data_IF_054221980584
#
_entry.id   IF_054221980584
#
_cell.length_a   1.000
_cell.length_b   1.000
_cell.length_c   1.000
_cell.angle_alpha   90.00
_cell.angle_beta   90.00
_cell.angle_gamma   90.00
#
_symmetry.space_group_name_H-M   'P 1'
#
loop_
_entity.id
_entity.type
_entity.pdbx_description
1 polymer ?
#
# COMPACT_ATOMS: atom_id res chain seq x y z
N UNK A 1 -4.89 -4.31 1.20
CA UNK A 1 -5.56 -4.69 1.94
C UNK A 1 -6.25 -6.22 1.49
N UNK A 2 -6.66 -6.16 0.06
CA UNK A 2 -7.63 -7.50 -0.31
C UNK A 2 -6.89 -8.11 -0.96
N UNK A 3 -5.34 -8.24 -1.22
CA UNK A 3 -4.97 -8.80 -1.81
C UNK A 3 -3.63 -9.74 -1.28
N UNK A 4 -3.05 -9.16 -0.09
CA UNK A 4 -2.51 -9.63 1.50
C UNK A 4 -3.56 -10.84 2.14
N UNK A 5 -5.01 -10.23 1.67
CA UNK A 5 -5.96 -11.33 2.52
C UNK A 5 -6.25 -12.58 2.00
N UNK A 6 -6.10 -12.48 0.25
CA UNK A 6 -6.21 -13.46 -0.82
C UNK A 6 -4.88 -14.12 -0.53
N UNK A 7 -3.66 -13.90 -0.52
CA UNK A 7 -2.64 -14.54 -0.26
C UNK A 7 -2.31 -15.03 0.95
N UNK A 8 -2.97 -14.60 1.68
CA UNK A 8 -3.23 -15.44 2.97
C UNK A 8 -4.08 -16.67 2.93
N UNK A 9 -5.39 -16.40 2.40
CA UNK A 9 -6.33 -17.92 2.49
C UNK A 9 -5.96 -18.53 1.40
N UNK A 10 -4.63 -18.12 0.25
CA UNK A 10 -4.46 -19.49 -0.20
C UNK A 10 -3.25 -20.41 0.47
N UNK A 11 -2.61 -19.48 1.33
CA UNK A 11 -1.47 -19.89 1.89
C UNK A 11 -2.09 -20.67 2.99
N UNK A 12 -3.08 -20.25 3.57
CA UNK A 12 -4.14 -21.41 4.45
C UNK A 12 -4.74 -22.62 4.00
N UNK A 13 -4.96 -22.33 2.30
CA UNK A 13 -5.11 -23.22 1.59
C UNK A 13 -4.59 -24.13 1.16
N UNK A 14 -3.15 -24.61 1.56
CA UNK A 14 -1.88 -25.08 1.24
C UNK A 14 -1.68 -24.81 -0.27
N UNK A 15 -2.18 -23.55 -0.94
CA UNK A 15 -1.65 -23.65 -2.46
C UNK A 15 -0.06 -22.50 -2.19
N UNK A 16 -0.19 -21.62 -1.87
CA UNK A 16 1.21 -20.64 -2.18
C UNK A 16 2.28 -21.27 -0.62
N UNK A 17 3.51 -20.79 -0.29
CA UNK A 17 4.13 -20.38 0.70
C UNK A 17 3.60 -19.01 1.54
N UNK A 18 4.23 -18.40 2.69
CA UNK A 18 3.76 -17.74 3.26
C UNK A 18 4.07 -16.51 2.54
N UNK A 19 3.02 -15.21 3.02
CA UNK A 19 2.73 -14.36 2.21
C UNK A 19 3.57 -13.42 2.89
N UNK A 20 4.14 -13.27 3.99
CA UNK A 20 5.29 -12.16 4.59
C UNK A 20 5.98 -12.18 4.55
N UNK A 21 7.01 -12.38 2.87
CA UNK A 21 8.04 -12.04 2.90
C UNK A 21 8.70 -11.00 2.25
N UNK A 22 9.57 -10.61 2.49
CA UNK A 22 10.63 -9.55 1.48
C UNK A 22 11.40 -10.48 0.44
N UNK A 23 11.90 -11.73 0.90
CA UNK A 23 12.44 -12.51 -0.01
C UNK A 23 11.90 -12.44 -1.70
N UNK A 24 13.10 -12.50 -2.70
CA UNK A 24 12.64 -12.39 -4.04
C UNK A 24 13.09 -13.51 -4.76
N UNK A 25 13.89 -14.73 -3.91
CA UNK A 25 14.19 -15.43 -4.35
C UNK A 25 14.26 -16.61 -3.54
N UNK A 26 14.50 -18.07 -3.72
CA UNK A 26 14.16 -19.45 -2.82
C UNK A 26 15.97 -19.74 -2.93
N UNK A 27 14.91 -21.34 -2.07
CA UNK A 27 16.39 -21.81 -1.66
C UNK A 27 16.32 -23.29 -2.91
N UNK A 28 17.81 -24.10 -2.54
CA UNK A 28 18.32 -24.85 -3.28
C UNK A 28 16.83 -25.75 -3.45
N UNK A 29 16.14 -26.20 -2.21
CA UNK A 29 15.38 -27.01 -1.49
C UNK A 29 13.85 -27.03 -2.44
N UNK A 30 13.80 -26.09 -2.67
CA UNK A 30 12.66 -25.25 -3.28
C UNK A 30 12.74 -25.40 -4.41
N UNK A 31 13.62 -25.03 -5.03
CA UNK A 31 13.80 -25.54 -6.40
C UNK A 31 13.83 -27.07 -6.96
N UNK A 32 14.71 -27.31 -5.91
CA UNK A 32 14.31 -29.37 -6.29
C UNK A 32 12.62 -29.66 -6.64
N UNK A 33 12.23 -29.02 -5.23
CA UNK A 33 10.38 -29.96 -5.15
C UNK A 33 9.58 -29.27 -6.83
N UNK A 34 9.89 -27.63 -7.13
CA UNK A 34 9.23 -27.29 -8.02
C UNK A 34 10.21 -27.87 -9.62
N UNK A 35 11.17 -28.36 -9.64
CA UNK A 35 11.27 -28.81 -10.85
C UNK A 35 10.90 -30.32 -10.65
N UNK A 36 10.73 -31.37 -9.67
CA UNK A 36 10.50 -32.47 -9.68
C UNK A 36 8.41 -32.29 -10.24
N UNK A 37 7.72 -31.36 -9.64
CA UNK A 37 6.37 -31.31 -10.17
C UNK A 37 6.37 -30.35 -11.30
N UNK A 38 7.51 -29.89 -11.96
CA UNK A 38 6.94 -28.59 -13.06
C UNK A 38 6.00 -29.39 -14.44
N UNK A 39 6.29 -30.56 -14.80
CA UNK A 39 5.26 -30.83 -15.64
C UNK A 39 3.94 -30.65 -15.00
N UNK A 40 3.32 -30.86 -13.56
CA UNK A 40 1.97 -30.76 -13.30
C UNK A 40 1.55 -29.46 -12.54
N UNK A 41 2.80 -28.46 -12.64
CA UNK A 41 2.45 -27.16 -12.75
C UNK A 41 2.56 -26.16 -13.82
N UNK A 42 2.73 -26.73 -15.15
CA UNK A 42 2.80 -26.72 -16.86
C UNK A 42 0.72 -27.22 -17.06
N UNK A 43 1.06 -27.70 -16.29
CA UNK A 43 -0.46 -28.53 -17.18
C UNK A 43 -1.73 -27.44 -16.84
N UNK A 44 -1.57 -26.82 -15.03
CA UNK A 44 -2.32 -26.29 -14.77
C UNK A 44 -2.88 -24.88 -15.47
N UNK A 45 -1.66 -24.49 -15.72
CA UNK A 45 -1.56 -23.08 -16.58
C UNK A 45 -1.62 -23.63 -18.45
N UNK A 46 -1.40 -24.98 -18.98
CA UNK A 46 -2.16 -24.80 -20.37
C UNK A 46 -0.46 -24.48 -21.16
N UNK A 47 0.58 -24.66 -20.41
CA UNK A 47 1.49 -24.27 -20.85
C UNK A 47 2.65 -25.08 -21.06
N UNK A 48 3.69 -25.44 -22.42
CA UNK A 48 4.89 -25.85 -22.71
C UNK A 48 5.75 -25.44 -21.83
N UNK A 49 6.97 -25.80 -21.76
CA UNK A 49 8.41 -25.66 -22.17
C UNK A 49 9.02 -26.88 -22.88
N UNK A 50 9.27 -26.79 -23.95
CA UNK A 50 10.38 -27.56 -25.25
C UNK A 50 11.74 -27.73 -24.20
N UNK A 51 12.25 -26.47 -23.90
CA UNK A 51 13.72 -26.96 -23.01
C UNK A 51 13.70 -26.12 -21.62
N UNK A 52 13.27 -26.65 -20.96
CA UNK A 52 13.47 -26.01 -19.69
C UNK A 52 14.85 -25.94 -19.00
N UNK A 53 14.76 -25.30 -18.12
CA UNK A 53 16.25 -24.62 -17.90
C UNK A 53 16.24 -25.34 -16.47
N UNK A 54 16.59 -26.81 -16.06
CA UNK A 54 16.54 -27.53 -14.92
C UNK A 54 17.96 -27.28 -13.95
N UNK A 55 18.44 -26.41 -14.01
CA UNK A 55 20.05 -25.62 -13.47
C UNK A 55 19.56 -24.48 -12.21
N UNK A 56 19.80 -24.46 -11.09
CA UNK A 56 19.57 -23.55 -10.06
C UNK A 56 20.27 -22.31 -10.37
N UNK A 57 19.54 -21.31 -11.08
CA UNK A 57 20.35 -19.90 -11.25
C UNK A 57 20.07 -19.07 -10.27
N UNK A 58 21.61 -18.30 -9.74
CA UNK A 58 21.58 -17.55 -8.69
C UNK A 58 20.37 -15.88 -8.74
N UNK A 59 19.97 -15.91 -9.70
CA UNK A 59 18.90 -14.71 -9.73
C UNK A 59 17.76 -15.46 -9.41
N UNK A 60 17.50 -16.63 -9.36
CA UNK A 60 16.35 -17.19 -8.55
C UNK A 60 16.45 -18.00 -7.44
N UNK A 61 17.58 -18.63 -7.29
CA UNK A 61 18.04 -19.26 -6.32
C UNK A 61 19.14 -18.92 -5.76
N UNK A 62 19.17 -18.27 -4.42
CA UNK A 62 20.58 -17.72 -3.11
C UNK A 62 20.32 -18.29 -1.92
N UNK A 63 20.39 -19.11 -1.75
CA UNK A 63 20.39 -19.82 0.18
C UNK A 63 21.27 -18.35 1.04
N UNK A 64 21.88 -17.67 0.47
CA UNK A 64 22.44 -16.82 1.42
C UNK A 64 21.47 -15.20 1.74
N UNK A 65 20.32 -15.20 0.42
CA UNK A 65 19.63 -14.02 0.47
C UNK A 65 18.01 -14.75 1.63
N UNK A 66 17.97 -15.98 1.35
CA UNK A 66 16.48 -16.23 2.24
C UNK A 66 16.88 -16.50 4.02
N UNK A 67 16.42 -15.33 4.32
CA UNK A 67 16.47 -15.23 5.86
C UNK A 67 15.50 -16.25 6.52
N UNK A 68 14.82 -15.65 7.06
CA UNK A 68 13.52 -16.50 7.42
C UNK A 68 12.37 -17.39 7.21
N UNK A 69 12.30 -16.15 5.42
CA UNK A 69 10.96 -17.04 4.63
C UNK A 69 11.41 -16.91 2.88
N UNK A 70 11.25 -17.68 1.97
CA UNK A 70 11.76 -17.61 0.99
C UNK A 70 10.61 -16.84 -0.31
N UNK A 71 10.45 -16.32 -0.74
CA UNK A 71 9.62 -15.77 -2.40
C UNK A 71 8.41 -16.58 -2.03
N UNK A 72 7.28 -16.00 -2.52
CA UNK A 72 5.72 -16.71 -2.76
C UNK A 72 6.09 -17.66 -3.89
N UNK A 73 5.78 -18.57 -3.53
CA UNK A 73 5.53 -19.82 -4.60
C UNK A 73 4.67 -21.06 -4.34
N UNK A 74 4.31 -21.46 -5.32
CA UNK A 74 3.46 -22.44 -5.23
C UNK A 74 3.91 -23.95 -4.51
N UNK A 75 3.28 -24.63 -3.19
CA UNK A 75 3.86 -25.56 -2.57
C UNK A 75 3.77 -26.66 -3.16
N UNK A 76 4.43 -27.99 -2.84
CA UNK A 76 4.81 -28.81 -2.79
C UNK A 76 3.60 -30.13 -3.69
N UNK A 77 2.59 -29.36 -3.40
CA UNK A 77 1.31 -30.38 -3.55
C UNK A 77 0.70 -29.33 -4.87
N UNK A 78 1.06 -30.31 -6.09
CA UNK A 78 -0.02 -29.79 -7.34
C UNK A 78 -1.41 -30.08 -7.03
N UNK A 79 -1.97 -28.98 -6.80
CA UNK A 79 -4.13 -28.98 -7.44
C UNK A 79 -4.06 -29.81 -8.18
N UNK A 80 -5.33 -30.30 -8.48
CA UNK A 80 -5.93 -30.11 -9.47
C UNK A 80 -6.72 -29.49 -10.20
N UNK A 81 -7.15 -29.56 -11.41
CA UNK A 81 -7.96 -28.69 -12.04
C UNK A 81 -9.59 -28.33 -11.20
N UNK A 82 -9.72 -28.80 -10.53
CA UNK A 82 -11.34 -29.65 -9.33
C UNK A 82 -10.69 -28.29 -8.55
N UNK A 83 -9.90 -28.31 -7.70
CA UNK A 83 -9.44 -27.62 -6.80
C UNK A 83 -9.10 -26.28 -7.01
N UNK A 84 -8.53 -25.85 -8.09
CA UNK A 84 -8.35 -24.45 -8.98
C UNK A 84 -9.90 -23.97 -9.48
N UNK A 85 -10.81 -24.98 -9.79
CA UNK A 85 -12.02 -23.96 -9.85
C UNK A 85 -13.00 -24.07 -8.90
N UNK A 86 -12.38 -24.54 -7.58
CA UNK A 86 -13.47 -24.13 -6.69
C UNK A 86 -12.64 -22.54 -5.95
N UNK A 87 -11.77 -22.39 -6.11
CA UNK A 87 -11.08 -20.72 -5.87
C UNK A 87 -11.64 -19.59 -6.64
N UNK A 88 -12.25 -18.70 -5.82
CA UNK A 88 -12.66 -17.45 -6.02
C UNK A 88 -12.08 -16.54 -7.09
N UNK A 89 -12.47 -15.83 -8.01
CA UNK A 89 -11.88 -14.64 -9.07
C UNK A 89 -10.38 -14.17 -9.08
N UNK A 90 -10.77 -13.44 -7.37
CA UNK A 90 -9.20 -13.15 -7.07
C UNK A 90 -7.85 -14.01 -6.82
N UNK A 91 -8.56 -15.36 -5.48
CA UNK A 91 -7.63 -16.23 -5.73
C UNK A 91 -6.94 -17.08 -6.78
N UNK A 92 -8.07 -17.55 -7.92
CA UNK A 92 -7.32 -17.91 -8.98
C UNK A 92 -6.13 -16.97 -10.20
N UNK A 93 -6.90 -15.97 -10.03
CA UNK A 93 -5.58 -14.51 -10.66
C UNK A 93 -4.53 -14.97 -10.04
N UNK A 94 -4.34 -14.42 -8.81
CA UNK A 94 -3.36 -14.21 -8.21
C UNK A 94 -2.25 -16.06 -8.10
N UNK A 95 -3.38 -17.03 -7.78
CA UNK A 95 -2.41 -18.46 -8.16
C UNK A 95 -1.84 -18.19 -9.14
N UNK A 96 -2.73 -17.80 -10.57
CA UNK A 96 -2.02 -18.07 -11.72
C UNK A 96 -1.12 -16.90 -12.07
N UNK A 97 -0.69 -16.22 -11.90
CA UNK A 97 0.23 -14.71 -11.78
C UNK A 97 1.43 -15.43 -10.91
N UNK A 98 1.13 -15.91 -9.38
CA UNK A 98 2.51 -16.65 -8.62
C UNK A 98 2.65 -17.99 -9.61
N UNK A 99 2.21 -18.42 -10.26
CA UNK A 99 2.52 -19.76 -11.19
C UNK A 99 3.16 -19.66 -12.14
N UNK A 100 2.88 -18.10 -13.30
CA UNK A 100 3.56 -18.05 -14.32
C UNK A 100 5.17 -17.40 -13.93
N UNK A 101 4.88 -16.53 -12.80
CA UNK A 101 6.22 -16.11 -12.30
C UNK A 101 7.41 -17.00 -11.55
N UNK A 102 6.50 -18.14 -10.61
CA UNK A 102 7.37 -19.08 -10.17
C UNK A 102 7.77 -19.95 -11.76
N UNK A 103 7.46 -20.03 -12.78
CA UNK A 103 7.87 -20.84 -13.64
C UNK A 103 8.48 -20.45 -14.82
N UNK A 104 8.48 -19.07 -14.30
CA UNK A 104 9.66 -18.11 -15.68
C UNK A 104 10.96 -18.63 -15.21
N UNK A 105 11.21 -19.24 -13.83
CA UNK A 105 12.53 -19.96 -13.72
C UNK A 105 12.83 -20.52 -14.77
N UNK A 106 12.21 -21.45 -14.87
CA UNK A 106 12.49 -22.72 -16.13
C UNK A 106 12.65 -22.64 -17.96
N UNK A 107 12.16 -21.40 -17.55
CA UNK A 107 12.06 -20.79 -19.12
C UNK A 107 13.59 -19.91 -19.38
N UNK A 108 13.55 -19.79 -21.09
CA UNK A 108 15.06 -19.59 -21.47
C UNK A 108 15.01 -17.64 -20.76
N UNK A 109 16.20 -16.95 -21.22
CA UNK A 109 15.76 -15.83 -20.79
C UNK A 109 15.42 -14.98 -22.10
N UNK A 110 14.50 -14.09 -21.93
CA UNK A 110 14.44 -12.87 -22.49
C UNK A 110 15.48 -12.02 -23.57
N UNK A 111 15.78 -12.55 -24.95
CA UNK A 111 16.98 -11.56 -25.55
C UNK A 111 16.20 -10.91 -26.42
N UNK A 112 16.95 -9.32 -26.34
CA UNK A 112 16.43 -8.73 -27.34
C UNK A 112 17.71 -7.86 -27.72
N UNK A 113 17.78 -7.17 -29.06
CA UNK A 113 18.50 -6.10 -29.26
C UNK A 113 18.12 -4.75 -29.22
N UNK A 114 18.59 -3.89 -28.48
CA UNK A 114 18.13 -2.12 -28.64
C UNK A 114 19.05 -1.26 -29.13
N UNK A 115 18.57 -1.37 -30.31
CA UNK A 115 19.73 -0.24 -31.25
C UNK A 115 19.75 1.44 -30.93
N UNK A 116 20.22 1.70 -31.16
CA UNK A 116 20.16 3.20 -31.08
C UNK A 116 20.87 3.75 -32.09
N UNK A 117 20.05 5.20 -33.36
CA UNK A 117 20.60 5.45 -34.04
C UNK A 117 20.81 6.83 -33.99
N UNK A 118 21.94 7.24 -34.32
CA UNK A 118 22.12 9.14 -33.87
C UNK A 118 22.14 9.08 -34.77
N UNK A 119 21.55 10.86 -35.16
CA UNK A 119 21.61 10.88 -36.69
C UNK A 119 21.73 12.57 -36.24
N UNK A 120 23.05 13.06 -36.66
CA UNK A 120 23.52 14.34 -36.57
C UNK A 120 22.99 15.19 -38.33
N UNK A 121 21.90 16.19 -37.40
CA UNK A 121 21.46 17.31 -38.90
C UNK A 121 21.71 18.78 -37.60
N UNK A 122 22.97 19.76 -39.21
CA UNK A 122 23.21 20.14 -38.81
C UNK A 122 23.94 20.66 -37.38
N UNK A 123 24.52 19.76 -36.86
CA UNK A 123 25.17 19.57 -35.54
C UNK A 123 24.49 19.64 -34.23
N UNK A 124 23.40 19.00 -34.46
CA UNK A 124 22.50 18.61 -33.71
C UNK A 124 22.20 16.67 -33.30
N UNK A 125 22.53 16.14 -32.28
CA UNK A 125 21.88 14.65 -32.48
C UNK A 125 20.58 14.34 -32.47
N UNK A 126 19.82 13.72 -33.25
CA UNK A 126 18.35 13.20 -33.16
C UNK A 126 18.58 11.37 -32.95
N UNK A 127 18.26 11.34 -31.35
CA UNK A 127 18.51 9.55 -31.28
C UNK A 127 17.13 9.10 -31.43
N UNK A 128 17.34 8.20 -31.87
CA UNK A 128 16.38 7.02 -31.99
C UNK A 128 16.46 5.89 -31.34
N UNK A 129 15.48 5.39 -30.75
CA UNK A 129 15.76 3.56 -29.71
C UNK A 129 14.78 2.62 -30.30
N UNK A 130 14.93 1.91 -30.80
CA UNK A 130 14.19 0.65 -31.08
C UNK A 130 14.48 -0.37 -29.90
N UNK A 131 13.86 -1.85 -30.61
CA UNK A 131 13.83 -2.84 -29.60
C UNK A 131 13.39 -4.18 -30.67
N UNK A 132 14.42 -5.27 -30.52
CA UNK A 132 14.71 -6.03 -31.69
C UNK A 132 14.49 -7.14 -30.70
N UNK A 133 13.38 -8.56 -30.78
CA UNK A 133 13.18 -9.34 -30.14
C UNK A 133 13.63 -10.29 -30.73
N UNK A 134 15.27 -11.00 -29.76
CA UNK A 134 15.99 -12.22 -30.52
C UNK A 134 14.45 -13.94 -29.58
N UNK A 135 14.62 -13.53 -28.54
CA UNK A 135 13.98 -14.64 -28.05
C UNK A 135 13.14 -13.78 -26.96
N UNK A 136 12.08 -14.59 -27.48
CA UNK A 136 10.72 -14.22 -25.84
C UNK A 136 11.15 -14.69 -25.14
N UNK A 137 11.41 -16.06 -24.37
CA UNK A 137 11.81 -16.82 -23.36
C UNK A 137 10.85 -16.71 -22.25
N UNK A 138 11.07 -16.46 -21.01
CA UNK A 138 10.30 -16.43 -20.18
C UNK A 138 8.78 -15.32 -20.33
N UNK A 139 9.07 -14.38 -20.97
CA UNK A 139 8.24 -13.53 -21.41
C UNK A 139 6.81 -14.52 -22.23
N UNK A 140 7.45 -16.05 -22.28
CA UNK A 140 5.88 -16.66 -23.15
C UNK A 140 4.64 -16.64 -22.22
N UNK A 141 5.36 -16.53 -20.90
CA UNK A 141 4.44 -17.09 -19.92
C UNK A 141 3.42 -15.96 -19.05
N UNK A 142 3.58 -14.87 -19.91
CA UNK A 142 3.15 -13.16 -19.36
C UNK A 142 1.95 -13.40 -19.98
N UNK A 143 2.01 -14.31 -21.21
CA UNK A 143 0.81 -13.90 -22.39
C UNK A 143 0.88 -12.58 -22.87
N UNK A 144 -0.39 -11.99 -24.03
CA UNK A 144 -0.82 -11.05 -24.73
C UNK A 144 -0.81 -9.91 -23.85
N UNK A 145 -0.54 -9.68 -22.33
CA UNK A 145 -0.94 -8.31 -21.54
C UNK A 145 -0.22 -7.37 -22.10
N UNK A 146 0.31 -7.02 -23.35
CA UNK A 146 -0.06 -5.60 -23.57
C UNK A 146 -0.82 -4.83 -22.50
N UNK A 147 -0.34 -4.07 -21.50
CA UNK A 147 -1.27 -3.01 -21.27
C UNK A 147 -1.49 -2.27 -21.92
N UNK A 148 -2.80 -1.51 -22.30
CA UNK A 148 -3.71 -0.57 -22.90
C UNK A 148 -2.79 0.47 -22.55
N UNK A 149 -2.20 1.10 -23.90
CA UNK A 149 -1.09 2.40 -23.91
C UNK A 149 0.52 2.23 -23.96
N UNK A 150 0.80 0.97 -23.66
CA UNK A 150 2.23 0.68 -23.92
C UNK A 150 2.90 1.03 -25.47
N UNK A 151 3.71 1.84 -25.68
CA UNK A 151 4.42 2.31 -26.88
C UNK A 151 4.20 0.77 -27.55
N UNK A 152 4.69 0.84 -28.77
CA UNK A 152 4.91 -0.35 -29.37
C UNK A 152 6.20 -0.06 -29.71
N UNK A 153 6.57 -1.51 -29.74
CA UNK A 153 8.43 -1.70 -29.65
C UNK A 153 8.62 -1.13 -30.98
N UNK A 154 9.08 0.17 -30.86
CA UNK A 154 9.63 0.77 -32.46
C UNK A 154 11.35 0.33 -33.08
N UNK A 155 10.45 -0.73 -34.48
CA UNK A 155 11.41 -1.85 -35.10
C UNK A 155 12.14 -0.48 -36.02
N UNK A 156 13.57 0.10 -35.83
CA UNK A 156 14.12 0.59 -36.50
C UNK A 156 14.58 0.04 -37.77
N UNK A 157 15.16 1.14 -38.82
CA UNK A 157 15.22 0.79 -39.96
C UNK A 157 16.84 0.41 -39.93
N UNK A 158 17.16 -0.85 -41.00
CA UNK A 158 18.75 -1.14 -40.76
C UNK A 158 19.47 -0.16 -41.66
N UNK A 159 20.29 0.45 -40.70
CA UNK A 159 21.30 1.41 -41.67
C UNK A 159 22.97 1.47 -41.12
N UNK A 160 23.25 1.82 -42.01
CA UNK A 160 24.67 2.54 -41.83
C UNK A 160 25.69 3.22 -41.05
N UNK A 161 26.68 2.92 -40.61
CA UNK A 161 27.19 4.16 -39.82
C UNK A 161 28.11 5.10 -41.03
N UNK A 162 27.45 6.05 -41.16
CA UNK A 162 27.65 7.28 -42.84
C UNK A 162 26.87 7.57 -43.17
N UNK A 163 25.45 6.73 -43.33
CA UNK A 163 24.59 7.05 -44.16
C UNK A 163 23.95 8.20 -44.15
N UNK A 164 23.52 8.75 -45.02
CA UNK A 164 22.91 10.29 -45.42
C UNK A 164 21.66 10.11 -46.15
N UNK A 165 20.58 10.68 -45.52
CA UNK A 165 18.98 10.98 -46.15
C UNK A 165 18.78 12.67 -46.07
N UNK A 166 17.57 12.41 -46.11
CA UNK A 166 16.55 13.93 -45.97
C UNK A 166 15.19 13.63 -45.27
N UNK A 167 16.20 15.12 -44.26
CA UNK A 167 15.76 14.93 -42.60
C UNK A 167 14.02 15.94 -43.03
N UNK A 168 12.88 15.67 -42.78
CA UNK A 168 12.25 16.39 -42.50
C UNK A 168 11.81 16.60 -40.88
N UNK A 169 12.35 17.95 -40.62
CA UNK A 169 12.08 18.40 -39.09
C UNK A 169 11.23 19.17 -38.58
N UNK A 170 10.33 18.70 -37.93
CA UNK A 170 9.05 19.36 -37.00
C UNK A 170 9.35 19.47 -35.17
N UNK A 171 8.71 20.42 -35.25
CA UNK A 171 8.77 20.59 -33.95
C UNK A 171 7.67 20.54 -32.66
N UNK A 172 7.53 20.15 -31.65
CA UNK A 172 6.14 19.41 -30.82
C UNK A 172 6.39 20.15 -29.61
N UNK A 173 5.45 21.13 -29.45
CA UNK A 173 5.39 21.37 -27.93
C UNK A 173 4.93 20.52 -26.93
N UNK A 174 5.25 20.34 -25.79
CA UNK A 174 5.64 19.82 -25.06
C UNK A 174 5.16 20.28 -23.22
N UNK A 175 4.68 19.98 -22.83
CA UNK A 175 4.05 20.12 -21.23
C UNK A 175 4.70 19.32 -20.36
N UNK A 176 5.76 19.52 -19.53
CA UNK A 176 6.38 18.88 -18.29
C UNK A 176 4.74 18.84 -17.72
N UNK A 177 5.36 17.34 -16.88
CA UNK A 177 3.87 16.49 -16.05
C UNK A 177 4.32 16.48 -14.75
N UNK A 178 3.67 16.82 -13.71
CA UNK A 178 4.27 16.31 -12.19
C UNK A 178 4.54 14.77 -12.00
N UNK A 179 5.20 14.10 -11.06
CA UNK A 179 5.37 13.00 -10.83
C UNK A 179 3.34 12.54 -10.58
N UNK A 180 3.19 11.02 -10.91
CA UNK A 180 2.13 11.31 -10.53
C UNK A 180 1.95 10.75 -9.10
N UNK A 181 0.67 10.75 -8.67
CA UNK A 181 0.20 10.24 -7.38
C UNK A 181 0.57 8.98 -6.86
N UNK A 182 0.66 8.83 -5.74
CA UNK A 182 0.71 7.30 -5.35
C UNK A 182 -0.38 6.58 -4.94
N UNK A 183 0.07 5.50 -5.33
CA UNK A 183 -1.03 4.15 -4.91
C UNK A 183 -0.91 3.47 -3.73
N UNK A 184 -1.11 3.05 -3.20
CA UNK A 184 -0.63 1.54 -1.84
C UNK A 184 0.45 1.18 -2.30
N UNK A 185 0.26 0.83 -3.39
CA UNK A 185 1.44 -0.41 -3.90
C UNK A 185 2.62 0.75 -4.58
N UNK A 186 2.79 1.35 -4.96
CA UNK A 186 3.81 2.41 -4.90
C UNK A 186 4.57 3.04 -3.74
N UNK A 187 3.40 3.65 -2.68
CA UNK A 187 4.09 3.97 -1.27
C UNK A 187 4.40 2.97 -0.69
N UNK A 188 4.02 1.47 -0.56
CA UNK A 188 5.35 0.46 -0.24
C UNK A 188 6.14 0.53 -0.82
N UNK A 189 6.68 0.57 -2.10
CA UNK A 189 7.92 0.61 -2.61
C UNK A 189 8.71 1.94 -2.06
N UNK A 190 8.18 3.41 -1.78
CA UNK A 190 8.89 4.09 -1.41
C UNK A 190 9.01 4.19 -0.18
N UNK A 191 8.20 3.32 0.83
CA UNK A 191 9.05 2.72 1.92
C UNK A 191 10.06 2.27 1.81
N UNK A 192 10.18 0.66 1.14
CA UNK A 192 10.93 0.12 1.23
C UNK A 192 12.57 0.69 0.65
N UNK A 193 12.27 1.85 -0.20
CA UNK A 193 13.23 2.48 -1.06
C UNK A 193 13.85 4.00 -0.32
N UNK A 194 13.30 3.95 1.30
CA UNK A 194 13.36 5.16 1.69
C UNK A 194 14.79 5.67 1.31
N UNK A 195 15.87 4.84 1.51
CA UNK A 195 16.96 5.47 1.29
C UNK A 195 18.23 5.76 0.61
N UNK A 196 16.98 5.97 -0.43
CA UNK A 196 17.44 6.87 -1.86
C UNK A 196 17.10 8.42 -1.47
N UNK A 197 16.55 8.73 -0.74
CA UNK A 197 15.92 10.21 -0.27
C UNK A 197 16.36 10.36 0.77
N UNK A 198 18.06 9.83 1.35
CA UNK A 198 19.44 10.02 2.36
C UNK A 198 20.47 10.71 1.81
N UNK A 199 20.73 11.49 2.03
CA UNK A 199 21.99 12.01 1.72
C UNK A 199 23.49 11.19 1.58
N UNK A 200 23.59 11.05 3.43
CA UNK A 200 24.30 10.16 4.04
C UNK A 200 24.94 8.67 3.20
N UNK A 201 26.39 8.43 2.95
CA UNK A 201 26.25 7.30 2.31
C UNK A 201 26.21 5.74 3.28
N UNK A 202 26.29 5.66 4.72
CA UNK A 202 26.36 4.94 5.91
C UNK A 202 24.92 4.81 5.70
N UNK A 203 23.95 5.93 5.94
CA UNK A 203 22.50 5.81 6.56
C UNK A 203 21.88 4.81 5.17
N UNK A 204 22.19 5.73 4.04
CA UNK A 204 21.32 4.97 2.84
C UNK A 204 22.00 3.34 2.67
N UNK A 205 23.03 2.88 2.89
CA UNK A 205 23.64 1.50 3.03
C UNK A 205 22.94 0.88 4.13
N UNK A 206 22.85 1.32 5.42
CA UNK A 206 22.16 0.87 6.87
C UNK A 206 20.66 0.85 6.15
N UNK A 207 19.61 2.06 5.38
CA UNK A 207 18.29 1.26 4.88
C UNK A 207 18.40 0.81 3.97
N UNK A 208 19.31 0.35 3.15
CA UNK A 208 19.21 -0.46 1.86
C UNK A 208 19.27 -2.03 2.75
N UNK A 209 20.16 -2.51 3.49
CA UNK A 209 20.03 -3.60 4.39
C UNK A 209 18.50 -3.87 5.08
N UNK A 210 17.83 -2.89 5.99
CA UNK A 210 17.65 -2.86 6.90
C UNK A 210 15.67 -2.75 6.08
N UNK A 211 15.80 -2.95 4.18
CA UNK A 211 14.63 -2.43 3.84
C UNK A 211 14.12 -1.48 3.95
N UNK A 212 14.28 0.07 4.44
CA UNK A 212 13.77 1.23 4.05
C UNK A 212 13.36 1.01 5.32
N UNK A 213 11.59 1.90 5.77
CA UNK A 213 10.75 1.94 6.54
C UNK A 213 9.79 1.31 6.95
N UNK A 214 9.35 0.37 8.12
CA UNK A 214 8.90 -0.58 8.80
C UNK A 214 9.46 -1.78 7.68
N UNK A 215 8.85 -2.78 7.98
CA UNK A 215 8.66 -4.13 7.33
C UNK A 215 7.73 -4.39 6.50
N UNK A 216 7.95 -5.73 6.09
CA UNK A 216 6.85 -6.40 5.09
C UNK A 216 5.06 -6.56 5.61
N UNK A 217 5.49 -6.59 7.32
CA UNK A 217 4.19 -7.56 7.74
C UNK A 217 3.85 -5.86 8.29
N UNK A 218 4.73 -4.65 8.48
CA UNK A 218 4.18 -3.46 8.89
C UNK A 218 3.52 -2.48 8.22
N UNK A 219 4.27 -2.32 6.99
CA UNK A 219 3.74 -1.51 5.91
C UNK A 219 2.40 -0.89 5.87
N UNK A 220 1.40 -1.88 5.38
CA UNK A 220 0.61 -1.69 4.74
C UNK A 220 -0.35 -1.97 6.30
N UNK A 221 0.13 -1.52 6.98
CA UNK A 221 -0.61 -1.77 8.41
C UNK A 221 -0.86 0.12 8.99
N UNK A 222 0.56 0.33 8.56
CA UNK A 222 0.93 1.74 8.85
C UNK A 222 -0.19 2.96 7.43
N UNK A 223 -0.15 2.17 6.44
CA UNK A 223 -0.72 2.79 5.38
C UNK A 223 -2.49 3.10 5.57
N UNK A 224 -3.03 1.73 6.33
CA UNK A 224 -4.11 1.65 6.64
C UNK A 224 -4.55 2.82 7.77
N UNK A 225 -3.33 2.65 8.96
CA UNK A 225 -3.60 3.37 10.01
C UNK A 225 -3.75 4.76 9.80
N UNK A 226 -2.77 5.08 8.79
CA UNK A 226 -3.07 6.73 8.37
C UNK A 226 -4.39 7.32 7.40
N UNK A 227 -4.77 5.93 6.67
CA UNK A 227 -6.09 5.90 6.56
C UNK A 227 -7.19 5.96 7.22
N UNK A 228 -7.36 5.31 8.03
CA UNK A 228 -8.14 5.31 9.15
C UNK A 228 -8.24 6.38 10.40
N UNK A 229 -6.83 7.15 10.35
CA UNK A 229 -7.03 8.48 10.87
C UNK A 229 -7.32 9.47 10.20
N UNK A 230 -7.78 9.61 8.89
CA UNK A 230 -7.55 10.66 8.03
C UNK A 230 -6.75 11.21 7.80
N UNK A 231 -5.58 10.85 7.94
CA UNK A 231 -4.66 12.07 7.28
C UNK A 231 -4.29 11.77 6.06
N UNK A 232 -4.68 10.89 5.24
CA UNK A 232 -4.32 10.48 4.13
C UNK A 232 -6.06 9.64 3.17
N UNK A 233 -6.35 10.21 1.89
CA UNK A 233 -7.68 9.63 1.72
C UNK A 233 -7.08 8.74 0.57
N UNK A 234 -7.96 7.42 -0.29
CA UNK A 234 -7.52 6.56 -1.12
C UNK A 234 -8.84 7.09 -2.15
N UNK A 235 -8.73 7.44 -3.33
CA UNK A 235 -9.78 7.85 -4.29
C UNK A 235 -9.11 7.37 -5.83
N UNK A 236 -9.83 6.59 -6.28
CA UNK A 236 -9.66 5.82 -8.16
C UNK A 236 -8.24 5.03 -7.88
N UNK A 237 -7.97 4.39 -6.99
CA UNK A 237 -6.45 3.91 -6.39
C UNK A 237 -5.23 4.85 -6.11
N UNK A 238 -5.65 6.14 -6.20
CA UNK A 238 -4.72 7.24 -5.67
C UNK A 238 -4.31 7.69 -4.31
N UNK A 239 -3.61 8.07 -3.92
CA UNK A 239 -3.48 8.26 -2.26
C UNK A 239 -3.47 9.66 -2.40
N UNK A 240 -4.11 10.78 -1.81
CA UNK A 240 -3.83 11.92 -1.82
C UNK A 240 -3.77 12.24 -0.05
N UNK A 241 -3.03 13.29 0.37
CA UNK A 241 -2.63 14.09 1.55
C UNK A 241 -4.01 14.48 2.09
N UNK A 242 -4.91 14.49 3.44
CA UNK A 242 -6.13 15.73 3.64
C UNK A 242 -5.07 16.69 4.44
N UNK A 243 -6.06 17.91 5.00
CA UNK A 243 -5.93 19.19 5.66
C UNK A 243 -4.62 18.70 6.87
N UNK A 244 -5.81 17.66 7.46
CA UNK A 244 -5.20 17.15 8.88
C UNK A 244 -3.77 16.39 8.43
N UNK A 245 -3.74 15.44 7.33
CA UNK A 245 -2.35 15.21 7.30
C UNK A 245 -1.73 16.47 6.68
N UNK A 246 -1.55 17.05 6.41
CA UNK A 246 -0.83 18.79 5.92
C UNK A 246 0.19 19.03 7.02
N UNK A 247 -1.44 19.52 8.33
CA UNK A 247 -1.17 20.09 9.65
C UNK A 247 0.09 18.68 10.46
N UNK A 248 -0.19 17.93 10.32
CA UNK A 248 0.50 16.91 10.64
C UNK A 248 2.21 16.64 10.47
N UNK A 249 2.39 17.30 9.46
CA UNK A 249 3.46 16.90 8.37
C UNK A 249 4.43 18.30 8.90
N UNK A 250 3.44 19.76 8.92
CA UNK A 250 4.04 20.69 9.65
C UNK A 250 4.48 20.72 10.78
N UNK A 251 3.54 20.45 11.97
CA UNK A 251 3.58 20.38 13.34
C UNK A 251 4.91 19.50 13.36
N UNK A 252 5.08 18.41 12.98
CA UNK A 252 6.61 17.79 13.19
C UNK A 252 7.53 17.62 12.00
N UNK A 253 7.57 19.30 11.49
CA UNK A 253 8.51 19.49 10.27
C UNK A 253 10.29 20.12 11.01
N UNK A 254 11.03 19.51 11.03
CA UNK A 254 11.81 19.70 11.88
C UNK A 254 12.33 19.14 12.95
N UNK A 255 11.67 17.93 13.19
CA UNK A 255 11.87 16.91 14.27
C UNK A 255 12.45 15.54 14.03
N UNK A 256 13.35 15.23 14.77
CA UNK A 256 14.15 14.09 14.29
C UNK A 256 12.97 12.46 13.81
N UNK A 257 11.97 13.03 14.78
CA UNK A 257 11.06 11.39 14.47
C UNK A 257 10.67 11.80 12.96
N UNK A 258 10.58 12.69 11.96
CA UNK A 258 10.20 13.00 10.66
C UNK A 258 11.32 12.92 9.86
N UNK A 259 12.35 12.77 10.28
CA UNK A 259 13.73 12.30 9.70
C UNK A 259 13.93 10.39 9.43
N UNK A 260 14.08 10.08 7.93
CA UNK A 260 14.15 9.09 7.90
C UNK A 260 15.94 8.47 8.67
N UNK A 261 16.58 9.57 8.41
CA UNK A 261 17.91 9.04 8.77
C UNK A 261 17.95 8.94 9.87
N UNK A 262 17.10 9.41 10.81
CA UNK A 262 17.04 9.28 12.47
C UNK A 262 16.89 7.17 12.43
N UNK A 263 15.90 6.85 11.33
CA UNK A 263 15.74 5.31 11.61
C UNK A 263 16.39 4.63 11.40
N UNK A 264 17.58 4.92 10.60
CA UNK A 264 18.85 4.73 10.05
C UNK A 264 19.68 4.05 11.70
N UNK A 265 20.08 5.40 12.28
CA UNK A 265 20.79 5.73 13.29
C UNK A 265 20.45 4.68 14.65
N UNK A 266 18.94 4.63 14.40
CA UNK A 266 18.53 3.61 15.74
C UNK A 266 18.62 1.90 14.96
N UNK A 267 18.62 1.83 13.98
CA UNK A 267 18.56 0.52 13.09
C UNK A 267 20.53 0.10 13.14
N UNK A 268 20.85 1.03 12.76
CA UNK A 268 22.36 0.83 12.79
C UNK A 268 22.76 0.02 14.82
N UNK A 269 22.33 0.96 15.75
CA UNK A 269 22.33 0.71 16.67
C UNK A 269 21.83 -0.59 17.82
N UNK A 270 21.14 -1.18 16.86
CA UNK A 270 20.49 -2.39 17.09
C UNK A 270 21.28 -3.87 16.50
N UNK A 271 21.73 -3.50 15.56
CA UNK A 271 22.98 -3.73 14.46
C UNK A 271 23.71 -4.47 15.62
N UNK A 272 24.26 -3.85 16.15
CA UNK A 272 25.27 -3.42 17.39
C UNK A 272 25.14 -4.08 18.85
N UNK A 273 24.20 -4.13 19.17
CA UNK A 273 23.23 -5.16 20.22
C UNK A 273 23.45 -6.27 19.33
N UNK A 274 22.68 -6.57 18.44
CA UNK A 274 22.89 -8.51 17.99
C UNK A 274 24.35 -9.13 17.52
N UNK A 275 25.24 -7.91 17.26
CA UNK A 275 26.44 -8.19 17.46
C UNK A 275 27.42 -8.73 18.66
N UNK A 276 26.77 -8.31 20.07
CA UNK A 276 27.03 -8.19 21.12
C UNK A 276 28.63 -7.03 21.29
N UNK A 277 28.35 -6.00 20.37
CA UNK A 277 28.99 -4.61 20.53
C UNK A 277 28.39 -3.59 21.23
N UNK A 278 26.92 -3.89 21.43
CA UNK A 278 26.09 -2.40 21.48
C UNK A 278 25.25 -3.14 23.16
N UNK A 279 25.03 -1.97 23.88
CA UNK A 279 24.63 -1.98 25.03
C UNK A 279 23.31 -1.32 25.02
N UNK A 280 22.32 -2.61 25.64
CA UNK A 280 20.78 -2.93 25.49
C UNK A 280 20.00 -1.49 26.67
N UNK A 281 20.73 -1.42 27.50
CA UNK A 281 20.27 -0.26 28.77
C UNK A 281 20.77 0.73 27.91
N UNK A 282 22.09 1.40 27.38
CA UNK A 282 22.46 2.49 26.84
C UNK A 282 21.40 2.87 26.08
N UNK A 283 20.90 1.53 25.01
CA UNK A 283 19.89 2.36 23.49
C UNK A 283 18.39 2.29 24.60
N UNK A 284 18.04 2.05 25.50
CA UNK A 284 16.84 2.10 26.32
C UNK A 284 17.02 3.81 26.95
N UNK A 285 17.57 3.63 27.91
CA UNK A 285 17.94 5.03 28.20
C UNK A 285 17.98 6.05 27.33
N UNK A 286 18.58 6.32 25.94
CA UNK A 286 18.36 6.96 25.20
C UNK A 286 17.40 7.35 23.94
N UNK A 287 16.34 6.29 24.35
CA UNK A 287 15.02 6.17 23.79
C UNK A 287 14.09 6.85 24.85
N UNK A 288 13.93 6.60 26.50
CA UNK A 288 13.86 7.87 27.05
C UNK A 288 14.03 8.94 26.80
N UNK A 289 15.30 9.58 26.49
CA UNK A 289 15.66 10.54 26.87
C UNK A 289 14.98 11.22 25.59
N UNK A 290 15.23 10.85 24.13
CA UNK A 290 14.44 11.00 23.18
C UNK A 290 12.85 11.24 23.21
N UNK A 291 11.98 10.17 24.29
CA UNK A 291 10.92 10.40 24.32
C UNK A 291 10.43 12.05 25.66
N UNK A 292 11.11 12.36 26.23
CA UNK A 292 10.99 13.41 27.30
C UNK A 292 11.68 14.46 26.48
N UNK A 293 12.23 14.42 25.35
CA UNK A 293 12.68 15.80 24.30
C UNK A 293 11.40 16.24 24.08
N UNK A 294 10.83 14.88 23.42
CA UNK A 294 9.66 15.04 22.37
C UNK A 294 8.59 15.93 22.97
N UNK A 295 8.47 15.02 24.28
CA UNK A 295 7.28 15.58 25.42
C UNK A 295 7.69 17.35 25.88
N UNK A 296 8.45 17.36 25.65
CA UNK A 296 9.57 19.02 26.58
C UNK A 296 9.30 20.10 24.99
N UNK A 297 9.26 19.56 23.67
CA UNK A 297 9.24 20.72 23.01
C UNK A 297 7.88 20.67 22.42
N UNK A 298 6.81 19.49 22.75
CA UNK A 298 5.17 19.88 22.47
C UNK A 298 4.73 21.38 21.95
N UNK A 299 4.79 22.02 23.31
CA UNK A 299 4.17 23.34 23.10
C UNK A 299 4.99 24.11 22.04
N UNK A 300 6.12 23.95 21.64
CA UNK A 300 6.85 24.55 20.87
C UNK A 300 6.15 24.29 19.55
N UNK A 301 6.08 22.98 19.38
CA UNK A 301 5.88 22.25 17.77
C UNK A 301 3.81 22.99 17.68
N UNK A 302 3.25 23.04 18.74
CA UNK A 302 1.98 23.19 18.32
C UNK A 302 1.21 25.29 18.53
N UNK A 303 2.56 25.97 18.64
CA UNK A 303 2.71 27.32 18.75
C UNK A 303 3.22 28.02 17.11
N UNK A 304 3.73 27.33 16.69
CA UNK A 304 4.15 27.40 15.27
C UNK A 304 2.78 28.13 14.44
N UNK A 305 3.45 29.26 13.76
CA UNK A 305 2.25 30.40 13.39
C UNK A 305 0.89 29.22 12.66
N UNK A 306 0.04 30.15 13.40
CA UNK A 306 -1.33 29.44 12.70
C UNK A 306 -1.74 28.02 13.13
N UNK A 307 -0.91 26.92 13.38
CA UNK A 307 -1.10 25.67 12.95
C UNK A 307 -2.47 25.29 13.97
N UNK A 308 -2.35 25.94 15.67
CA UNK A 308 -3.44 25.97 16.42
C UNK A 308 -4.85 26.49 15.72
N UNK A 309 -4.91 27.49 14.87
CA UNK A 309 -6.29 27.91 14.03
C UNK A 309 -6.70 26.82 13.11
N UNK A 310 -5.55 26.46 12.49
CA UNK A 310 -5.46 25.48 11.38
C UNK A 310 -5.93 24.05 11.68
N UNK A 311 -5.80 23.63 13.27
CA UNK A 311 -6.67 22.59 13.62
C UNK A 311 -7.94 22.75 14.44
N UNK A 312 -7.97 23.74 15.08
CA UNK A 312 -9.47 24.11 15.25
C UNK A 312 -10.13 24.25 13.85
N UNK A 313 -9.86 24.67 12.52
CA UNK A 313 -10.65 25.04 11.13
C UNK A 313 -10.51 23.53 10.89
N UNK A 314 -9.40 22.55 10.91
CA UNK A 314 -9.46 21.21 10.19
C UNK A 314 -10.75 20.53 11.14
N UNK A 315 -11.47 20.80 12.02
CA UNK A 315 -12.83 19.72 12.69
C UNK A 315 -11.84 19.44 14.76
N UNK A 316 -10.90 19.91 15.39
CA UNK A 316 -10.70 20.08 16.31
C UNK A 316 -11.29 21.19 17.09
N UNK A 317 -12.21 21.33 17.55
CA UNK A 317 -12.87 22.42 18.23
C UNK A 317 -14.11 23.45 17.35
N UNK A 318 -13.97 22.85 16.53
CA UNK A 318 -15.45 23.25 15.17
C UNK A 318 -16.87 22.87 15.87
N UNK A 319 -17.22 24.11 16.20
CA UNK A 319 -18.72 23.98 16.43
C UNK A 319 -19.63 23.47 15.32
N UNK A 320 -20.46 22.10 15.56
CA UNK A 320 -21.14 21.41 14.76
C UNK A 320 -22.41 21.62 15.71
N UNK A 321 -23.13 22.05 16.51
CA UNK A 321 -24.49 22.58 17.21
C UNK A 321 -24.32 22.45 18.14
N UNK A 322 -25.80 22.49 18.69
CA UNK A 322 -26.22 22.74 20.07
C UNK A 322 -26.05 21.18 21.07
N UNK A 323 -25.51 21.86 22.15
CA UNK A 323 -25.52 20.65 22.97
C UNK A 323 -26.64 20.01 23.22
N UNK A 324 -27.20 18.75 22.94
CA UNK A 324 -28.71 18.34 23.80
C UNK A 324 -28.90 18.20 24.91
N UNK A 325 -28.31 18.38 25.80
CA UNK A 325 -28.37 18.10 27.23
C UNK A 325 -28.07 19.74 28.15
N UNK A 326 -27.15 20.66 27.53
CA UNK A 326 -27.66 21.89 28.08
C UNK A 326 -27.71 23.25 26.99
N UNK A 327 -27.75 22.99 25.84
CA UNK A 327 -27.82 24.25 24.48
C UNK A 327 -26.80 24.70 24.33
N UNK A 328 -25.60 24.78 25.51
CA UNK A 328 -24.66 25.54 24.45
C UNK A 328 -23.82 24.66 23.44
N UNK A 329 -22.56 25.19 23.01
CA UNK A 329 -22.23 24.82 21.95
C UNK A 329 -22.01 23.34 21.92
N UNK A 330 -22.03 22.23 20.87
CA UNK A 330 -21.48 21.13 20.58
C UNK A 330 -20.08 21.30 19.94
N UNK A 331 -19.14 20.52 20.28
CA UNK A 331 -17.86 21.08 20.11
C UNK A 331 -17.67 19.66 19.17
N UNK A 332 -16.25 19.62 18.46
CA UNK A 332 -15.47 18.39 18.18
C UNK A 332 -14.08 18.26 18.62
N UNK A 333 -13.65 17.34 19.51
CA UNK A 333 -12.56 17.35 20.13
C UNK A 333 -12.22 15.81 20.04
N UNK A 334 -10.83 15.61 19.09
CA UNK A 334 -9.82 14.62 18.84
C UNK A 334 -11.55 13.40 18.71
N UNK A 335 -11.85 12.67 18.92
CA UNK A 335 -12.21 11.05 18.38
C UNK A 335 -13.71 11.32 18.84
N UNK A 336 -14.31 12.67 19.89
CA UNK A 336 -15.15 13.06 20.46
C UNK A 336 -15.98 14.08 20.06
N UNK A 337 -17.20 14.09 19.57
CA UNK A 337 -18.30 14.79 19.77
C UNK A 337 -19.07 15.29 20.97
N UNK A 338 -18.74 16.58 21.85
CA UNK A 338 -18.81 17.17 22.56
C UNK A 338 -19.51 18.38 23.44
N UNK A 339 -20.29 18.60 24.46
CA UNK A 339 -19.84 20.13 25.11
C UNK A 339 -18.83 20.88 24.73
N UNK A 340 -18.64 22.05 24.51
CA UNK A 340 -17.55 23.00 25.08
C UNK A 340 -17.30 22.93 26.55
N UNK A 341 -18.52 23.22 27.69
CA UNK A 341 -18.28 22.59 28.69
C UNK A 341 -18.15 20.86 29.29
N UNK A 342 -17.38 20.36 28.63
CA UNK A 342 -17.43 18.90 29.18
C UNK A 342 -16.82 18.46 30.23
N UNK A 343 -17.27 18.06 31.15
CA UNK A 343 -16.70 17.97 32.38
C UNK A 343 -16.79 18.54 33.53
N UNK A 344 -17.05 19.96 33.11
CA UNK A 344 -17.03 21.17 34.30
C UNK A 344 -18.81 21.25 34.16
N UNK A 345 -19.39 21.93 33.67
CA UNK A 345 -21.31 21.46 33.76
C UNK A 345 -21.93 20.85 33.01
N UNK A 346 -21.46 20.30 32.36
CA UNK A 346 -22.32 19.35 31.21
C UNK A 346 -21.36 18.13 31.37
N UNK A 347 -22.27 16.89 31.07
CA UNK A 347 -21.85 15.63 30.59
C UNK A 347 -21.91 15.07 29.13
N UNK A 348 -22.68 15.82 28.37
CA UNK A 348 -22.56 15.07 26.97
C UNK A 348 -21.14 14.95 26.06
N UNK A 349 -21.07 13.91 25.98
CA UNK A 349 -19.72 13.43 25.39
C UNK A 349 -20.10 12.34 24.35
N UNK A 350 -19.83 11.99 23.00
CA UNK A 350 -20.14 10.94 22.57
C UNK A 350 -19.11 10.41 21.83
N UNK A 351 -18.68 9.29 21.19
CA UNK A 351 -17.43 8.84 20.16
C UNK A 351 -17.78 9.72 19.07
N UNK A 352 -17.11 10.07 18.21
CA UNK A 352 -17.14 9.98 16.75
C UNK A 352 -16.67 9.00 15.66
N UNK A 353 -15.48 7.67 16.43
CA UNK A 353 -15.15 6.69 15.78
C UNK A 353 -16.22 5.62 16.29
N UNK A 354 -16.62 5.04 15.05
CA UNK A 354 -17.78 4.00 15.16
C UNK A 354 -17.62 3.10 14.04
N UNK A 355 -18.03 2.13 14.44
CA UNK A 355 -17.31 0.92 13.77
C UNK A 355 -16.59 0.84 12.58
N UNK A 356 -14.84 1.04 12.88
CA UNK A 356 -13.85 1.62 12.42
C UNK A 356 -14.01 2.57 11.65
N UNK A 357 -15.18 3.78 11.76
CA UNK A 357 -15.18 4.99 10.62
C UNK A 357 -15.09 5.98 11.33
N UNK A 358 -14.47 7.45 10.99
CA UNK A 358 -15.20 8.29 11.69
C UNK A 358 -16.12 9.67 11.12
N UNK A 359 -16.69 9.75 12.34
CA UNK A 359 -17.95 10.98 11.28
C UNK A 359 -16.71 12.25 10.91
N UNK A 360 -17.30 12.58 9.72
CA UNK A 360 -16.86 14.10 9.39
C UNK A 360 -17.97 15.30 10.50
N UNK A 361 -17.61 16.36 10.29
CA UNK A 361 -18.00 17.73 11.12
C UNK A 361 -19.27 17.61 10.52
N UNK A 362 -19.40 17.77 9.26
CA UNK A 362 -20.90 17.88 8.60
C UNK A 362 -21.92 16.42 9.35
N UNK A 363 -21.23 15.42 9.13
CA UNK A 363 -22.14 14.13 9.29
C UNK A 363 -22.81 13.99 10.84
N UNK A 364 -21.64 15.00 11.76
CA UNK A 364 -21.58 15.09 13.21
C UNK A 364 -22.49 16.35 13.00
N UNK A 365 -22.96 17.14 12.62
CA UNK A 365 -23.61 18.23 12.87
C UNK A 365 -24.90 17.66 11.86
N UNK A 366 -25.59 16.97 11.33
CA UNK A 366 -26.60 16.90 10.63
C UNK A 366 -27.29 15.30 11.68
N UNK A 367 -26.27 15.19 12.47
CA UNK A 367 -26.12 13.83 13.83
C UNK A 367 -27.41 14.72 14.90
N UNK A 368 -26.65 15.97 15.20
CA UNK A 368 -27.27 16.94 16.51
C UNK A 368 -28.38 17.34 15.98
N UNK A 369 -28.43 17.82 14.53
CA UNK A 369 -29.58 19.00 14.79
C UNK A 369 -30.94 17.89 13.99
N UNK A 370 -30.63 16.66 13.32
CA UNK A 370 -31.78 15.78 13.18
C UNK A 370 -32.18 14.86 13.75
N UNK A 371 -31.12 14.41 14.84
CA UNK A 371 -30.83 13.07 15.80
C UNK A 371 -30.78 11.58 14.71
N UNK A 372 -30.32 11.52 13.35
CA UNK A 372 -30.20 10.71 12.43
C UNK A 372 -29.73 11.29 11.28
N UNK A 373 -28.90 11.23 10.87
CA UNK A 373 -27.66 11.04 9.70
C UNK A 373 -28.35 10.27 8.52
N UNK A 374 -28.34 10.39 7.13
CA UNK A 374 -27.92 9.72 6.05
C UNK A 374 -27.42 9.04 6.04
N UNK A 375 -28.03 8.11 5.10
CA UNK A 375 -27.07 6.52 5.01
C UNK A 375 -25.27 6.36 4.91
N UNK A 376 -24.57 6.68 5.33
CA UNK A 376 -23.73 6.90 5.53
C UNK A 376 -22.69 5.09 5.11
N UNK A 377 -21.44 5.55 4.11
CA UNK A 377 -20.92 4.02 3.75
C UNK A 377 -19.50 3.85 4.41
N UNK A 378 -18.71 3.05 5.08
CA UNK A 378 -17.31 2.66 5.53
C UNK A 378 -17.50 2.15 6.66
N UNK A 379 -18.47 1.93 7.06
CA UNK A 379 -18.61 0.89 8.59
C UNK A 379 -18.02 -0.31 8.47
N UNK A 380 -17.40 -0.90 9.37
CA UNK A 380 -16.92 -2.01 9.40
C UNK A 380 -17.26 -3.45 10.39
N UNK A 381 -17.64 -4.48 10.01
CA UNK A 381 -18.53 -5.22 11.20
C UNK A 381 -16.79 -5.69 11.54
N UNK A 382 -17.10 -6.45 12.70
CA UNK A 382 -16.06 -7.28 14.05
C UNK A 382 -15.29 -8.03 12.80
N UNK A 383 -15.94 -8.57 11.53
CA UNK A 383 -15.23 -9.85 10.81
C UNK A 383 -15.11 -8.86 9.58
N UNK A 384 -14.52 -7.46 9.79
CA UNK A 384 -14.15 -6.89 8.64
C UNK A 384 -14.59 -6.28 7.60
N UNK A 385 -16.04 -6.94 7.23
CA UNK A 385 -16.88 -6.98 6.14
C UNK A 385 -17.20 -5.42 6.53
N UNK A 386 -17.43 -4.72 5.21
CA UNK A 386 -18.29 -3.07 5.18
C UNK A 386 -19.27 -3.52 5.20
N UNK A 387 -20.72 -2.30 5.77
CA UNK A 387 -21.40 -2.27 5.49
C UNK A 387 -21.98 -0.29 5.90
N UNK A 388 -23.07 -0.53 5.32
CA UNK A 388 -23.70 1.27 5.23
C UNK A 388 -25.20 1.42 5.82
N UNK A 389 -24.98 2.27 6.73
CA UNK A 389 -26.48 2.81 7.69
C UNK A 389 -26.17 3.90 8.04
N UNK A 390 -27.46 4.68 8.31
CA UNK A 390 -27.78 5.46 9.36
C UNK A 390 -27.21 5.41 10.83
N UNK A 391 -27.29 6.55 11.13
CA UNK A 391 -26.81 6.50 12.71
C UNK A 391 -27.60 7.63 13.48
N UNK A 392 -28.34 6.83 14.75
CA UNK A 392 -28.95 7.82 15.49
C UNK A 392 -28.67 8.19 16.51
N UNK A 393 -28.77 9.46 17.18
CA UNK A 393 -28.76 9.60 18.40
C UNK A 393 -29.61 9.66 19.15
N UNK A 394 -29.82 8.95 20.37
CA UNK A 394 -30.35 8.58 21.36
C UNK A 394 -30.17 8.55 23.07
N UNK A 395 -30.63 8.53 23.92
CA UNK A 395 -30.12 8.20 24.91
C UNK A 395 -30.38 6.70 25.42
N UNK A 396 -29.40 6.32 26.11
CA UNK A 396 -28.95 4.80 26.34
C UNK A 396 -29.91 4.58 27.52
N UNK A 397 -29.93 3.17 28.18
CA UNK A 397 -30.87 2.80 29.46
C UNK A 397 -30.58 3.57 30.86
N UNK A 398 -29.25 4.27 31.15
CA UNK A 398 -28.78 5.22 31.69
C UNK A 398 -29.23 6.60 31.68
N UNK A 399 -29.63 7.25 30.79
CA UNK A 399 -30.59 8.30 30.54
C UNK A 399 -29.06 8.87 29.61
N UNK A 400 -27.86 8.67 29.39
CA UNK A 400 -26.63 9.39 28.27
C UNK A 400 -26.75 9.29 27.23
N UNK A 401 -26.49 9.83 25.80
CA UNK A 401 -26.48 10.20 25.00
C UNK A 401 -25.38 9.16 24.04
N UNK A 402 -26.54 8.44 23.52
CA UNK A 402 -25.67 7.41 22.60
C UNK A 402 -25.42 7.23 21.12
N UNK A 403 -25.00 6.63 20.63
CA UNK A 403 -25.04 6.77 19.16
C UNK A 403 -25.58 5.03 18.91
N UNK A 404 -26.58 5.01 17.54
CA UNK A 404 -26.44 3.53 17.34
C UNK A 404 -26.91 3.79 16.11
N UNK A 405 -26.70 2.15 15.37
CA UNK A 405 -27.38 1.91 14.46
C UNK A 405 -28.79 1.49 13.84
N UNK A 406 -29.25 2.80 13.06
CA UNK A 406 -30.75 2.08 12.47
C UNK A 406 -30.96 0.49 11.97
N UNK A 407 -31.56 0.22 12.44
CA UNK A 407 -32.56 -0.79 12.09
C UNK A 407 -32.24 -1.61 10.74
N UNK A 408 -31.70 -1.94 9.99
CA UNK A 408 -32.34 -2.32 8.78
C UNK A 408 -33.68 -3.05 8.37
N UNK A 409 -34.39 -1.68 7.32
CA UNK A 409 -35.30 -2.34 7.08
C UNK A 409 -35.80 -4.53 6.52
N UNK A 410 -36.33 -5.26 6.60
CA UNK A 410 -36.25 -6.52 6.15
C UNK A 410 -36.22 -6.19 4.54
N UNK A 411 -35.53 -6.85 4.15
CA UNK A 411 -35.58 -6.73 2.29
C UNK A 411 -36.83 -7.64 2.19
N UNK A 412 -37.62 -6.72 1.44
CA UNK A 412 -38.78 -7.50 0.67
C UNK A 412 -38.12 -8.19 -0.45
N UNK A 413 -38.39 -9.48 -0.35
CA UNK A 413 -38.16 -10.56 -0.63
C UNK A 413 -38.78 -10.34 -2.23
N UNK A 414 -37.98 -10.08 -3.37
CA UNK A 414 -38.66 -10.07 -4.53
C UNK A 414 -39.41 -11.53 -5.03
N UNK A 415 -40.59 -11.26 -5.93
CA UNK A 415 -41.19 -12.25 -5.71
C UNK A 415 -40.65 -13.57 -6.40
N UNK A 416 -40.23 -14.68 -6.76
CA UNK A 416 -39.70 -15.44 -7.76
C UNK A 416 -40.65 -15.75 -8.30
N UNK A 417 -40.19 -15.11 -9.80
CA UNK A 417 -41.13 -15.55 -10.99
C UNK A 417 -41.05 -16.82 -11.44
N UNK A 418 -42.28 -17.36 -11.37
CA UNK A 418 -42.15 -18.90 -11.65
C UNK A 418 -41.93 -19.16 -13.24
N UNK A 419 -41.05 -19.24 -13.70
CA UNK A 419 -41.34 -19.70 -15.13
C UNK A 419 -41.93 -20.92 -15.42
N UNK A 420 -42.80 -20.85 -15.77
CA UNK A 420 -43.99 -21.95 -16.24
C UNK A 420 -43.73 -21.65 -18.08
N UNK A 421 -43.30 -23.11 -18.29
CA UNK A 421 -43.01 -23.68 -19.75
C UNK A 421 -42.47 -22.95 -20.68
#
# INVERSE_FOLDING_TARGET
KDTLATVQSLYEAKLLSYPRTDATVITKNEFVYLKDNLSGYLGILGHTIDKPNLTPRKKYVDDAKVQEHYAIIPTKKVPDQARIAKLNVNQQKIYDLVLRRTLAMFEEDFIYDEPTIITDIGGLDFVASGKIIKNLGWKKLEGNTRKKGEPEDKILPMVTVGETGTAILATKEKKTTPPKPYTEGTLIAAMKNAGKEVDDAEDKAILKETHGIGTEATRAGVIENLKDRGYITASKNQLAITEKGTLLCEAVAGNKMSDVAFTAEWEKYLAKIHKGEGDQAYFLENIKHFVLEILGTKNEMLQSEGIAERIDAAGDGAVVGVCPVCGKEAIIKGSYLQCQDYGEACSFRISRYIARRYLSPEEAKELLARKETKRLSGFKKKDGKSFSTALLLGKDEAGNYAVSFKPFAPSKKKPVRNKTQ
#
